data_IF_142508651345
#
_entry.id   IF_142508651345
#
_cell.length_a   1.000
_cell.length_b   1.000
_cell.length_c   1.000
_cell.angle_alpha   90.00
_cell.angle_beta   90.00
_cell.angle_gamma   90.00
#
_symmetry.space_group_name_H-M   'P 1'
#
loop_
_entity.id
_entity.type
_entity.pdbx_description
1 polymer ?
#
# COMPACT_ATOMS: atom_id res chain seq x y z
N UNK A 1 33.16 27.55 -20.08
CA UNK A 1 32.05 27.23 -20.97
C UNK A 1 31.58 25.75 -20.61
N UNK A 2 30.84 25.17 -19.81
CA UNK A 2 30.86 23.98 -19.77
C UNK A 2 28.96 23.66 -19.13
N UNK A 3 28.63 24.89 -20.00
CA UNK A 3 26.84 23.83 -19.88
C UNK A 3 26.76 23.27 -21.00
N UNK A 4 26.15 22.24 -20.26
CA UNK A 4 24.96 21.12 -20.37
C UNK A 4 24.31 21.15 -21.49
N UNK A 5 24.93 19.92 -22.57
CA UNK A 5 23.84 18.96 -23.64
C UNK A 5 22.85 18.15 -22.23
N UNK A 6 21.96 18.83 -21.89
CA UNK A 6 20.94 17.75 -21.51
C UNK A 6 20.81 16.34 -22.67
N UNK A 7 20.78 15.34 -21.39
CA UNK A 7 20.86 14.43 -22.56
C UNK A 7 19.74 13.93 -23.03
N UNK A 8 19.62 13.62 -24.37
CA UNK A 8 18.15 13.92 -25.15
C UNK A 8 16.70 12.85 -24.11
N UNK A 9 17.25 11.92 -22.90
CA UNK A 9 16.57 11.57 -22.43
C UNK A 9 15.77 12.37 -21.41
N UNK A 10 16.83 13.02 -20.77
CA UNK A 10 15.98 14.27 -19.86
C UNK A 10 15.34 15.38 -20.43
N UNK A 11 15.54 16.03 -22.30
CA UNK A 11 14.25 16.41 -22.52
C UNK A 11 13.36 16.05 -22.47
N UNK A 12 13.30 14.56 -23.20
CA UNK A 12 12.04 13.67 -23.41
C UNK A 12 11.21 13.75 -22.10
N UNK A 13 11.96 13.46 -21.05
CA UNK A 13 11.16 13.35 -19.65
C UNK A 13 10.89 14.48 -19.23
N UNK A 14 11.25 15.63 -19.79
CA UNK A 14 10.33 16.99 -19.76
C UNK A 14 9.18 17.28 -20.47
N UNK A 15 9.50 16.56 -21.84
CA UNK A 15 8.01 16.55 -22.34
C UNK A 15 6.99 15.89 -21.86
N UNK A 16 7.60 14.54 -21.48
CA UNK A 16 6.63 13.54 -20.55
C UNK A 16 6.07 14.10 -19.33
N UNK A 17 6.76 15.08 -18.40
CA UNK A 17 6.02 15.31 -17.59
C UNK A 17 5.43 16.55 -17.39
N UNK A 18 5.62 17.47 -18.26
CA UNK A 18 4.47 18.13 -19.07
C UNK A 18 3.28 17.70 -19.77
N UNK A 19 3.46 16.51 -20.39
CA UNK A 19 2.14 15.87 -21.01
C UNK A 19 1.26 15.22 -20.10
N UNK A 20 2.01 14.94 -18.97
CA UNK A 20 1.50 13.87 -17.96
C UNK A 20 0.88 15.18 -17.00
N UNK A 21 1.38 16.82 -16.54
CA UNK A 21 0.57 17.50 -15.95
C UNK A 21 -0.45 18.20 -16.41
N UNK A 22 -0.32 17.74 -17.90
CA UNK A 22 -1.48 18.37 -18.88
C UNK A 22 -2.83 17.38 -18.73
N UNK A 23 -2.46 16.13 -18.82
CA UNK A 23 -3.82 15.16 -18.56
C UNK A 23 -4.21 15.41 -17.07
N UNK A 24 -3.39 15.22 -15.83
CA UNK A 24 -4.00 15.48 -14.55
C UNK A 24 -4.59 16.64 -14.57
N UNK A 25 -4.57 17.74 -15.02
CA UNK A 25 -5.21 19.02 -15.07
C UNK A 25 -6.76 18.67 -16.03
N UNK A 26 -6.78 17.82 -16.64
CA UNK A 26 -7.76 17.31 -17.45
C UNK A 26 -8.81 16.62 -16.33
N UNK A 27 -8.50 15.98 -16.13
CA UNK A 27 -8.78 14.68 -14.76
C UNK A 27 -9.08 15.56 -13.69
N UNK A 28 -8.65 16.69 -13.12
CA UNK A 28 -8.96 16.92 -11.95
C UNK A 28 -10.36 18.16 -12.41
N UNK A 29 -10.62 18.52 -13.57
CA UNK A 29 -11.71 19.23 -13.99
C UNK A 29 -13.41 18.73 -13.94
N UNK A 30 -14.01 20.04 -14.69
CA UNK A 30 -15.16 19.20 -14.00
C UNK A 30 -15.61 17.72 -14.18
N UNK A 31 -16.36 17.01 -13.33
CA UNK A 31 -16.60 15.51 -13.16
C UNK A 31 -17.59 15.30 -14.54
N UNK A 32 -18.62 16.07 -15.32
CA UNK A 32 -19.03 16.07 -16.70
C UNK A 32 -18.08 16.25 -17.50
N UNK A 33 -16.86 16.33 -17.57
CA UNK A 33 -16.37 17.11 -19.12
C UNK A 33 -14.85 16.15 -19.10
N UNK A 34 -14.60 15.62 -18.16
CA UNK A 34 -13.17 15.22 -17.69
C UNK A 34 -12.66 14.37 -18.80
N UNK A 35 -13.96 13.30 -19.10
CA UNK A 35 -13.22 12.29 -20.43
C UNK A 35 -12.86 13.20 -21.84
N UNK A 36 -14.16 13.97 -21.98
CA UNK A 36 -14.03 14.83 -23.48
C UNK A 36 -12.62 15.48 -23.21
N UNK A 37 -12.06 15.87 -22.07
CA UNK A 37 -10.88 17.21 -21.99
C UNK A 37 -9.92 16.11 -21.66
N UNK A 38 -9.41 14.97 -21.44
CA UNK A 38 -8.42 14.10 -21.18
C UNK A 38 -8.12 13.66 -22.72
N UNK A 39 -9.21 12.58 -23.49
CA UNK A 39 -8.99 12.53 -25.09
C UNK A 39 -8.48 13.77 -25.79
N UNK A 40 -9.21 14.71 -25.77
CA UNK A 40 -8.73 15.80 -26.13
C UNK A 40 -7.17 16.58 -26.00
N UNK A 41 -6.94 16.08 -24.66
CA UNK A 41 -5.44 16.38 -24.65
C UNK A 41 -4.23 15.83 -25.08
N UNK A 42 -4.70 14.40 -24.35
CA UNK A 42 -3.68 13.35 -25.39
C UNK A 42 -3.77 12.95 -26.71
N UNK A 43 -5.06 13.51 -27.27
CA UNK A 43 -4.71 13.76 -28.70
C UNK A 43 -4.00 14.60 -29.41
N UNK A 44 -4.13 15.96 -28.81
CA UNK A 44 -2.70 17.09 -28.80
C UNK A 44 -1.79 16.77 -28.73
N UNK A 45 -1.33 15.82 -27.83
CA UNK A 45 0.23 15.77 -27.15
C UNK A 45 0.55 14.81 -28.30
N UNK A 46 -0.17 14.03 -28.59
CA UNK A 46 -0.08 12.68 -29.80
C UNK A 46 0.95 13.72 -30.99
N UNK A 47 0.24 15.02 -31.25
CA UNK A 47 0.93 15.80 -32.23
C UNK A 47 1.71 16.30 -32.08
N UNK A 48 2.42 16.56 -30.78
CA UNK A 48 3.65 17.30 -30.50
C UNK A 48 4.38 16.69 -30.44
N UNK A 49 4.08 15.36 -29.86
CA UNK A 49 5.10 14.28 -29.83
C UNK A 49 5.81 13.52 -31.01
N UNK A 50 4.97 13.56 -32.17
CA UNK A 50 4.80 13.54 -33.57
C UNK A 50 5.98 14.60 -34.27
N UNK A 51 6.08 15.82 -33.47
CA UNK A 51 6.71 17.06 -34.36
C UNK A 51 8.14 16.90 -33.56
N UNK A 52 8.44 15.98 -32.01
CA UNK A 52 9.36 16.26 -31.48
C UNK A 52 10.60 15.23 -32.60
N UNK A 53 12.27 15.25 -32.25
CA UNK A 53 13.25 14.79 -33.07
C UNK A 53 12.89 13.02 -32.75
N UNK A 54 13.27 12.54 -33.86
CA UNK A 54 13.18 10.86 -33.97
C UNK A 54 13.57 9.99 -32.53
N UNK A 55 14.99 10.64 -31.87
CA UNK A 55 15.59 9.95 -30.65
C UNK A 55 14.20 10.40 -29.48
N UNK A 56 13.95 11.72 -29.40
CA UNK A 56 13.10 11.67 -28.07
C UNK A 56 11.40 11.14 -28.45
N UNK A 57 11.01 10.81 -29.94
CA UNK A 57 9.80 10.43 -30.11
C UNK A 57 9.55 9.05 -29.61
N UNK A 58 10.67 8.25 -30.20
CA UNK A 58 10.70 6.82 -29.53
C UNK A 58 10.28 6.85 -27.78
N UNK A 59 10.57 7.66 -27.10
CA UNK A 59 10.58 7.37 -25.86
C UNK A 59 9.01 7.67 -25.68
N UNK A 60 8.10 8.06 -26.38
CA UNK A 60 6.83 8.51 -25.56
C UNK A 60 5.79 8.31 -26.93
N UNK A 61 5.95 7.77 -27.72
CA UNK A 61 4.60 7.58 -28.80
C UNK A 61 3.65 6.27 -28.51
N UNK A 62 4.02 5.15 -27.95
CA UNK A 62 3.94 4.23 -28.28
C UNK A 62 2.53 4.17 -26.91
N UNK A 63 3.33 4.57 -25.61
CA UNK A 63 2.55 4.68 -24.48
C UNK A 63 1.13 5.35 -25.32
N UNK A 64 1.16 6.78 -25.75
CA UNK A 64 0.49 7.50 -26.04
C UNK A 64 -1.01 6.89 -26.66
N UNK A 65 -0.29 5.98 -27.97
CA UNK A 65 -1.13 5.08 -28.66
C UNK A 65 -2.30 4.43 -27.87
N UNK A 66 -1.46 3.95 -26.62
CA UNK A 66 -1.55 2.36 -25.97
C UNK A 66 -3.14 3.26 -25.44
N UNK A 67 -2.86 4.55 -24.50
CA UNK A 67 -3.77 5.44 -24.06
C UNK A 67 -5.08 5.78 -24.78
N UNK A 68 -4.93 6.30 -25.87
CA UNK A 68 -5.80 6.34 -27.04
C UNK A 68 -6.93 5.16 -27.36
N UNK A 69 -5.80 3.97 -27.68
CA UNK A 69 -7.00 2.83 -28.11
C UNK A 69 -7.75 2.79 -27.11
N UNK A 70 -7.26 2.50 -25.62
CA UNK A 70 -7.91 2.25 -24.60
C UNK A 70 -9.04 3.91 -24.41
N UNK A 71 -9.05 4.51 -24.68
CA UNK A 71 -10.25 5.74 -24.05
C UNK A 71 -10.84 5.57 -25.84
N UNK A 72 -10.56 5.23 -26.79
CA UNK A 72 -11.24 5.17 -27.74
C UNK A 72 -12.82 3.68 -27.39
N UNK A 73 -11.97 3.11 -27.04
CA UNK A 73 -12.50 1.47 -26.55
C UNK A 73 -13.77 2.27 -25.32
N UNK A 74 -13.77 2.83 -24.44
CA UNK A 74 -14.34 3.33 -23.32
C UNK A 74 -15.20 4.42 -23.85
N UNK A 75 -14.96 5.02 -25.21
CA UNK A 75 -16.22 5.86 -25.76
C UNK A 75 -17.19 5.09 -26.65
N UNK A 76 -16.89 4.23 -27.14
CA UNK A 76 -17.53 3.06 -28.22
C UNK A 76 -17.45 1.47 -27.10
N UNK A 77 -18.23 1.15 -26.39
CA UNK A 77 -18.56 -0.07 -25.67
C UNK A 77 -19.02 -0.68 -27.30
N UNK A 78 -18.84 -2.34 -27.78
CA UNK A 78 -19.26 -2.71 -28.39
C UNK A 78 -18.82 -2.40 -29.65
N UNK A 79 -17.95 -0.93 -30.18
CA UNK A 79 -17.49 -0.40 -31.31
C UNK A 79 -18.76 0.83 -31.96
N UNK A 80 -19.86 1.25 -31.06
CA UNK A 80 -21.20 1.94 -31.71
C UNK A 80 -20.28 3.30 -31.57
N UNK A 81 -20.75 4.27 -32.65
CA UNK A 81 -21.02 5.26 -32.32
C UNK A 81 -21.75 6.49 -31.06
N UNK A 82 -21.35 6.60 -30.03
CA UNK A 82 -22.12 7.42 -29.57
C UNK A 82 -21.99 8.52 -29.74
N UNK A 83 -22.76 9.55 -29.22
CA UNK A 83 -23.20 11.47 -29.27
C UNK A 83 -22.48 11.49 -28.39
N UNK A 84 -21.85 13.14 -28.13
CA UNK A 84 -21.24 13.67 -27.23
C UNK A 84 -21.54 13.40 -25.74
N UNK A 85 -22.92 14.30 -25.81
CA UNK A 85 -24.12 13.75 -24.91
C UNK A 85 -24.07 12.48 -24.26
N UNK A 86 -24.34 11.63 -25.07
CA UNK A 86 -24.03 10.09 -24.24
C UNK A 86 -23.22 9.82 -24.03
N UNK A 87 -21.91 9.94 -24.40
CA UNK A 87 -20.28 9.67 -23.73
C UNK A 87 -20.26 10.70 -22.92
N UNK A 88 -20.85 11.95 -22.53
CA UNK A 88 -20.31 12.71 -21.06
C UNK A 88 -21.48 11.41 -19.88
N UNK A 89 -22.81 11.06 -20.58
CA UNK A 89 -23.70 10.66 -19.86
C UNK A 89 -23.00 9.24 -19.49
N UNK A 90 -22.63 8.54 -20.04
CA UNK A 90 -22.00 6.95 -20.45
C UNK A 90 -21.06 6.56 -19.46
N UNK A 91 -19.98 7.40 -19.75
CA UNK A 91 -19.03 7.45 -19.21
C UNK A 91 -18.37 8.01 -17.70
N UNK A 92 -19.49 8.12 -16.74
CA UNK A 92 -19.77 8.46 -15.09
C UNK A 92 -18.17 8.46 -14.90
N UNK A 93 -18.03 9.54 -14.02
CA UNK A 93 -16.61 9.15 -13.31
C UNK A 93 -16.31 8.03 -12.29
N UNK A 94 -17.34 7.41 -11.97
CA UNK A 94 -17.02 6.10 -11.42
C UNK A 94 -16.75 4.81 -12.15
N UNK A 95 -16.75 5.26 -13.90
CA UNK A 95 -15.77 4.35 -14.97
C UNK A 95 -14.64 4.55 -14.08
N UNK A 96 -14.13 5.63 -13.96
CA UNK A 96 -12.46 5.76 -13.81
C UNK A 96 -12.35 4.82 -12.59
N UNK A 97 -12.74 4.81 -11.53
CA UNK A 97 -13.15 4.08 -10.04
C UNK A 97 -12.86 2.35 -10.66
N UNK A 98 -13.43 1.92 -11.84
CA UNK A 98 -13.98 0.86 -12.23
C UNK A 98 -12.57 -0.04 -13.32
N UNK A 99 -12.09 0.94 -13.92
CA UNK A 99 -10.85 0.89 -14.82
C UNK A 99 -10.03 1.65 -14.99
N UNK A 100 -9.16 2.09 -13.20
CA UNK A 100 -8.39 2.43 -12.70
C UNK A 100 -7.24 0.98 -13.59
N UNK A 101 -7.47 0.37 -13.40
CA UNK A 101 -6.49 -1.42 -13.61
C UNK A 101 -6.30 -1.48 -14.89
N UNK A 102 -7.15 -0.84 -16.13
CA UNK A 102 -6.92 -1.19 -17.08
C UNK A 102 -5.45 0.08 -17.25
N UNK A 103 -5.94 1.46 -17.16
CA UNK A 103 -5.15 2.72 -17.23
C UNK A 103 -3.09 2.07 -16.74
N UNK A 104 -3.58 0.98 -15.28
CA UNK A 104 -2.41 0.62 -14.60
C UNK A 104 -1.42 -0.78 -15.56
N UNK A 105 -2.25 -0.91 -16.36
CA UNK A 105 -1.94 -2.13 -17.14
C UNK A 105 -0.94 -1.46 -18.65
N UNK A 106 -1.41 -0.38 -18.85
CA UNK A 106 -0.65 0.80 -20.08
C UNK A 106 0.64 1.07 -19.53
N UNK A 107 0.30 1.58 -18.41
CA UNK A 107 1.54 2.19 -18.20
C UNK A 107 2.78 1.08 -16.92
N UNK A 108 2.65 0.13 -17.48
CA UNK A 108 3.45 -0.82 -16.52
C UNK A 108 4.14 -1.67 -17.00
N UNK A 109 5.33 -1.70 -17.11
CA UNK A 109 6.03 -2.45 -17.69
C UNK A 109 6.03 -3.99 -17.38
N UNK A 110 6.01 -4.63 -18.21
CA UNK A 110 5.92 -5.90 -17.77
C UNK A 110 7.22 -6.50 -17.83
N UNK A 111 7.28 -7.19 -16.28
CA UNK A 111 8.81 -7.31 -15.94
C UNK A 111 8.99 -8.75 -16.62
N UNK A 112 10.10 -8.83 -17.12
CA UNK A 112 10.51 -10.18 -17.47
C UNK A 112 11.54 -10.63 -16.47
N UNK A 113 11.32 -11.30 -16.11
CA UNK A 113 12.15 -12.48 -15.32
C UNK A 113 12.72 -12.36 -14.11
N UNK A 114 11.59 -12.18 -13.30
CA UNK A 114 12.16 -12.22 -11.84
C UNK A 114 12.04 -14.26 -11.45
N UNK A 115 13.22 -14.98 -11.11
CA UNK A 115 13.04 -15.70 -10.71
C UNK A 115 11.88 -16.26 -10.37
N UNK A 116 10.69 -17.64 -9.68
CA UNK A 116 9.25 -17.73 -9.26
C UNK A 116 9.60 -17.88 -7.36
N UNK A 117 9.19 -17.64 -6.91
CA UNK A 117 8.92 -17.08 -5.67
C UNK A 117 8.58 -19.17 -5.05
N UNK A 118 9.51 -19.80 -4.46
CA UNK A 118 9.71 -20.99 -3.98
C UNK A 118 8.22 -20.78 -3.01
N UNK A 119 7.29 -21.96 -3.46
CA UNK A 119 5.63 -21.85 -2.95
C UNK A 119 5.67 -23.30 -1.90
N UNK A 120 5.43 -23.09 -0.42
CA UNK A 120 5.08 -23.93 0.53
C UNK A 120 3.95 -24.02 0.38
N UNK A 121 3.01 -25.09 0.77
CA UNK A 121 2.08 -25.72 1.59
C UNK A 121 1.91 -26.47 2.12
N UNK A 122 1.10 -26.14 3.39
CA UNK A 122 0.72 -26.98 4.16
C UNK A 122 -1.28 -27.41 4.43
N UNK A 123 -1.38 -28.55 4.46
CA UNK A 123 -2.59 -29.02 4.43
C UNK A 123 -3.40 -28.24 6.38
N UNK A 124 -4.88 -28.02 6.49
CA UNK A 124 -4.83 -27.93 7.13
C UNK A 124 -5.77 -29.14 8.24
N UNK A 125 -5.66 -30.12 7.55
CA UNK A 125 -5.89 -31.31 8.68
C UNK A 125 -4.38 -31.44 9.49
N UNK A 126 -2.91 -31.29 8.34
CA UNK A 126 -1.65 -31.27 9.02
C UNK A 126 -1.37 -30.40 9.51
N UNK A 127 -1.79 -29.15 9.68
CA UNK A 127 -1.41 -27.86 10.95
C UNK A 127 -2.58 -28.29 12.29
N UNK A 128 -3.30 -28.81 12.19
CA UNK A 128 -4.76 -29.42 13.04
C UNK A 128 -3.27 -30.33 13.86
N UNK A 129 -3.03 -31.70 13.05
CA UNK A 129 -2.18 -32.55 14.04
C UNK A 129 -1.33 -32.06 14.80
N UNK A 130 -0.53 -31.30 13.85
CA UNK A 130 1.08 -30.73 14.30
C UNK A 130 0.79 -30.11 15.88
N UNK A 131 -0.51 -29.36 15.66
CA UNK A 131 -0.36 -28.59 16.82
C UNK A 131 -1.71 -28.46 17.43
N UNK A 132 -2.16 -29.46 17.93
CA UNK A 132 -3.34 -29.71 18.33
C UNK A 132 -3.76 -28.85 19.67
N UNK A 133 -2.51 -28.53 20.71
CA UNK A 133 -3.18 -27.65 21.35
C UNK A 133 -3.20 -26.06 20.96
N UNK A 134 -3.18 -25.94 19.51
CA UNK A 134 -2.83 -24.55 19.32
C UNK A 134 -3.98 -24.25 17.77
N UNK A 135 -4.45 -25.06 17.29
CA UNK A 135 -4.95 -25.70 16.28
C UNK A 135 -6.37 -26.35 15.98
N UNK A 136 -7.75 -26.59 15.73
CA UNK A 136 -8.52 -27.58 15.95
C UNK A 136 -9.39 -27.33 14.65
N UNK A 137 -9.45 -28.36 13.96
CA UNK A 137 -10.66 -28.05 12.70
C UNK A 137 -12.08 -28.69 13.85
N UNK A 138 -13.12 -28.03 13.53
CA UNK A 138 -14.28 -28.33 13.62
C UNK A 138 -15.50 -28.36 12.64
N UNK A 139 -15.97 -29.02 12.03
CA UNK A 139 -17.24 -28.80 11.41
C UNK A 139 -18.71 -28.71 12.19
N UNK A 140 -19.07 -27.19 11.41
CA UNK A 140 -20.69 -26.80 11.88
C UNK A 140 -21.56 -26.25 10.84
N UNK A 141 -22.51 -25.52 11.29
CA UNK A 141 -23.60 -24.63 9.93
C UNK A 141 -22.70 -23.92 8.94
N UNK A 142 -21.75 -23.25 9.50
CA UNK A 142 -21.06 -22.63 8.56
C UNK A 142 -19.94 -23.44 7.55
N UNK A 143 -19.80 -24.76 7.86
CA UNK A 143 -18.85 -25.33 7.13
C UNK A 143 -17.83 -25.95 8.01
N UNK A 144 -16.64 -25.79 7.52
CA UNK A 144 -15.66 -26.37 8.32
C UNK A 144 -14.88 -25.11 8.74
N UNK A 145 -14.97 -25.22 9.88
CA UNK A 145 -14.25 -24.02 11.01
C UNK A 145 -12.89 -24.37 11.46
N UNK A 146 -12.32 -23.74 11.13
CA UNK A 146 -10.68 -23.41 12.11
C UNK A 146 -10.55 -22.82 13.10
N UNK A 147 -10.07 -22.89 14.28
CA UNK A 147 -10.08 -22.60 15.63
C UNK A 147 -8.38 -22.80 15.89
N UNK A 148 -8.29 -21.36 16.11
CA UNK A 148 -7.06 -20.97 16.44
C UNK A 148 -6.71 -20.28 17.63
N UNK A 149 -5.55 -20.56 18.23
CA UNK A 149 -5.30 -19.61 19.81
C UNK A 149 -3.66 -19.72 20.07
N UNK A 150 -3.02 -18.47 20.82
CA UNK A 150 -1.69 -17.78 21.16
C UNK A 150 -1.26 -19.15 21.97
N UNK A 151 -1.90 -19.21 22.80
CA UNK A 151 -1.43 -20.72 24.48
C UNK A 151 -2.88 -21.53 24.39
N UNK A 152 -2.52 -22.30 25.09
CA UNK A 152 -3.37 -23.49 26.04
C UNK A 152 -4.34 -22.63 26.54
N UNK A 153 -4.12 -21.98 27.39
CA UNK A 153 -5.10 -20.97 28.21
C UNK A 153 -5.87 -19.89 27.71
N UNK A 154 -5.40 -19.34 26.39
CA UNK A 154 -6.47 -18.65 25.91
C UNK A 154 -7.61 -19.00 24.90
N UNK A 155 -8.61 -17.94 24.91
CA UNK A 155 -9.87 -18.50 24.20
C UNK A 155 -9.50 -18.89 22.92
N UNK A 156 -10.24 -19.58 22.08
CA UNK A 156 -10.22 -20.21 20.97
C UNK A 156 -11.02 -18.88 20.17
N UNK A 157 -10.03 -18.28 19.20
CA UNK A 157 -10.85 -17.52 17.73
C UNK A 157 -11.36 -19.19 16.87
N UNK A 158 -12.07 -18.24 16.14
CA UNK A 158 -13.12 -19.08 15.32
C UNK A 158 -12.51 -18.49 13.99
N UNK A 159 -12.54 -19.16 12.71
CA UNK A 159 -12.75 -18.72 11.20
C UNK A 159 -13.34 -19.87 10.34
N UNK A 160 -14.28 -19.64 9.68
CA UNK A 160 -15.06 -20.13 8.61
C UNK A 160 -13.71 -20.57 7.53
N UNK A 161 -13.24 -21.99 6.87
CA UNK A 161 -12.32 -21.75 5.71
C UNK A 161 -13.24 -22.06 4.69
N UNK A 162 -12.91 -20.97 3.49
CA UNK A 162 -13.78 -21.34 2.26
C UNK A 162 -13.87 -22.22 1.84
N UNK A 163 -15.59 -22.48 1.32
CA UNK A 163 -15.75 -23.71 0.86
C UNK A 163 -15.35 -23.32 -0.61
N UNK A 164 -14.66 -22.91 -1.16
CA UNK A 164 -14.55 -22.44 -2.70
C UNK A 164 -12.77 -22.55 -2.76
N UNK A 165 -12.12 -22.57 -3.81
CA UNK A 165 -11.07 -23.25 -3.94
C UNK A 165 -10.45 -22.02 -4.48
N UNK A 166 -10.96 -21.07 -4.78
CA UNK A 166 -11.02 -19.59 -5.74
C UNK A 166 -11.02 -18.52 -4.53
N UNK A 167 -11.09 -18.72 -3.46
CA UNK A 167 -10.96 -17.48 -2.23
C UNK A 167 -10.05 -18.08 -1.36
N UNK A 168 -8.86 -17.14 -0.94
CA UNK A 168 -7.93 -17.29 -0.18
C UNK A 168 -8.01 -15.98 0.79
N UNK A 169 -8.05 -16.13 2.33
CA UNK A 169 -7.65 -15.34 3.12
C UNK A 169 -6.64 -14.53 2.94
N UNK A 170 -6.07 -13.66 3.17
CA UNK A 170 -4.79 -12.24 3.42
C UNK A 170 -4.79 -12.00 4.71
N UNK A 171 -3.38 -12.03 4.89
CA UNK A 171 -2.99 -10.63 5.99
C UNK A 171 -3.27 -11.57 7.21
N UNK A 172 -4.39 -10.96 8.32
CA UNK A 172 -4.26 -11.64 9.87
C UNK A 172 -4.62 -13.33 9.85
N UNK A 173 -5.24 -13.89 9.01
CA UNK A 173 -5.51 -15.37 9.51
C UNK A 173 -4.06 -15.95 8.97
N UNK A 174 -3.81 -16.01 7.98
CA UNK A 174 -2.33 -16.79 7.15
C UNK A 174 -1.15 -16.26 7.88
N UNK A 175 -1.26 -15.17 8.71
CA UNK A 175 -0.26 -14.61 9.56
C UNK A 175 -0.16 -15.73 10.73
N UNK A 176 -1.55 -15.90 11.64
CA UNK A 176 -1.49 -16.81 12.98
C UNK A 176 -1.37 -17.55 12.51
N UNK A 177 -1.42 -18.82 11.38
CA UNK A 177 -1.42 -20.06 11.38
C UNK A 177 0.66 -20.45 11.32
N UNK A 178 0.92 -19.58 10.19
CA UNK A 178 2.50 -18.84 9.74
C UNK A 178 3.25 -18.82 11.32
N UNK A 179 2.73 -17.70 12.20
CA UNK A 179 3.25 -18.07 13.73
C UNK A 179 3.16 -19.04 14.30
N UNK A 180 2.10 -19.64 13.89
CA UNK A 180 2.10 -21.03 14.84
C UNK A 180 3.28 -22.13 14.22
N UNK A 181 2.88 -22.33 12.87
CA UNK A 181 3.96 -23.15 12.38
C UNK A 181 5.16 -22.82 12.37
N UNK A 182 5.91 -21.62 12.37
CA UNK A 182 7.40 -21.01 12.77
C UNK A 182 7.57 -20.90 14.28
N UNK A 183 6.38 -21.23 14.99
CA UNK A 183 7.07 -21.40 16.82
C UNK A 183 7.06 -20.16 17.19
N UNK A 184 6.59 -19.00 16.40
CA UNK A 184 6.89 -17.75 17.26
C UNK A 184 6.89 -16.94 18.29
N UNK A 185 7.05 -16.32 19.00
CA UNK A 185 6.63 -16.20 20.07
C UNK A 185 4.84 -15.82 20.54
N UNK A 186 4.22 -16.16 21.81
CA UNK A 186 2.39 -15.85 21.87
C UNK A 186 2.45 -14.35 21.86
N UNK A 187 3.44 -13.65 22.07
CA UNK A 187 3.24 -12.31 22.24
C UNK A 187 2.52 -11.85 20.63
N UNK A 188 3.78 -12.02 19.90
CA UNK A 188 3.08 -12.18 18.53
C UNK A 188 2.13 -12.62 17.89
N UNK A 189 1.56 -13.59 18.58
CA UNK A 189 0.40 -14.50 17.94
C UNK A 189 -1.23 -13.75 18.55
N UNK A 190 -1.04 -12.88 20.28
CA UNK A 190 -2.06 -11.68 20.71
C UNK A 190 -2.33 -10.97 19.96
N UNK A 191 -0.57 -10.15 19.28
CA UNK A 191 -0.84 -8.80 18.61
C UNK A 191 -2.10 -9.24 17.03
N UNK A 192 -2.24 -10.37 17.11
CA UNK A 192 -2.97 -10.40 15.69
C UNK A 192 -4.27 -11.16 16.28
N UNK A 193 -4.52 -11.33 17.12
CA UNK A 193 -5.68 -12.44 17.87
C UNK A 193 -6.59 -11.68 18.51
N UNK A 194 -7.94 -10.93 18.54
CA UNK A 194 -8.46 -11.52 17.73
C UNK A 194 -8.35 -10.52 16.67
N UNK A 195 -8.67 -11.08 15.09
CA UNK A 195 -8.69 -10.26 13.86
C UNK A 195 -9.58 -8.89 13.80
N UNK A 196 -9.02 -8.12 13.66
CA UNK A 196 -9.78 -7.03 13.51
C UNK A 196 -10.06 -6.80 11.91
N UNK A 197 -9.79 -6.99 10.86
CA UNK A 197 -10.07 -7.45 9.69
C UNK A 197 -10.57 -8.47 8.95
N UNK A 198 -10.77 -9.08 7.65
CA UNK A 198 -10.78 -9.74 7.24
C UNK A 198 -10.50 -9.73 5.68
N UNK A 199 -9.44 -9.66 5.20
CA UNK A 199 -8.91 -9.85 3.78
C UNK A 199 -8.75 -10.85 2.92
N UNK A 200 -9.67 -10.89 1.49
CA UNK A 200 -9.13 -11.83 0.75
C UNK A 200 -8.84 -11.46 -0.45
N UNK A 201 -8.29 -12.29 -1.22
CA UNK A 201 -7.47 -12.55 -2.52
C UNK A 201 -8.67 -13.93 -3.66
N UNK A 202 -9.49 -13.15 -4.62
CA UNK A 202 -10.67 -14.03 -4.91
C UNK A 202 -10.22 -13.79 -6.82
N UNK A 203 -10.76 -14.98 -7.36
CA UNK A 203 -10.63 -15.20 -8.80
C UNK A 203 -11.74 -16.12 -9.51
N UNK A 204 -12.64 -14.82 -9.89
CA UNK A 204 -13.50 -15.47 -10.67
C UNK A 204 -13.35 -16.06 -12.16
N UNK A 205 -13.71 -17.48 -12.13
CA UNK A 205 -14.15 -18.38 -13.30
C UNK A 205 -15.07 -16.84 -14.18
N UNK A 206 -15.07 -16.78 -15.41
CA UNK A 206 -15.87 -16.10 -16.63
C UNK A 206 -17.07 -15.55 -15.84
N UNK A 207 -17.77 -16.37 -15.55
CA UNK A 207 -19.15 -15.39 -14.94
C UNK A 207 -19.33 -15.79 -13.37
N UNK A 208 -18.72 -15.66 -12.21
CA UNK A 208 -18.86 -15.83 -11.20
C UNK A 208 -18.17 -15.08 -10.23
N UNK A 209 -18.77 -13.81 -9.81
CA UNK A 209 -17.65 -12.77 -9.46
C UNK A 209 -18.95 -12.26 -8.23
N UNK A 210 -20.60 -12.43 -8.63
CA UNK A 210 -21.37 -12.28 -7.57
C UNK A 210 -21.34 -13.06 -6.72
N UNK A 211 -21.12 -14.51 -6.79
CA UNK A 211 -21.25 -15.35 -5.56
C UNK A 211 -20.04 -15.76 -5.19
N UNK A 212 -18.84 -15.28 -5.53
CA UNK A 212 -17.37 -15.00 -4.61
C UNK A 212 -17.45 -13.84 -3.43
N UNK A 213 -18.54 -12.78 -4.31
CA UNK A 213 -18.60 -11.38 -3.36
C UNK A 213 -19.47 -12.11 -2.48
N UNK A 214 -20.81 -12.58 -2.79
CA UNK A 214 -21.58 -13.15 -1.51
C UNK A 214 -20.75 -13.74 -0.51
N UNK A 215 -19.79 -14.53 -0.94
CA UNK A 215 -19.38 -15.76 -0.01
C UNK A 215 -18.08 -15.25 0.43
N UNK A 216 -17.16 -13.87 0.09
CA UNK A 216 -16.53 -13.14 0.72
C UNK A 216 -17.34 -12.29 1.94
N UNK A 217 -18.47 -11.76 1.55
CA UNK A 217 -18.95 -10.86 2.65
C UNK A 217 -19.39 -12.12 3.77
N UNK A 218 -20.33 -12.84 3.48
CA UNK A 218 -20.06 -14.19 4.52
C UNK A 218 -19.09 -14.85 5.25
N UNK A 219 -18.34 -15.11 4.96
CA UNK A 219 -16.88 -14.94 5.34
C UNK A 219 -16.32 -13.82 6.49
N UNK A 220 -16.98 -12.68 6.06
CA UNK A 220 -16.72 -11.77 7.29
C UNK A 220 -15.75 -10.54 6.62
N UNK A 221 -15.41 -10.77 5.13
CA UNK A 221 -15.07 -9.50 4.71
C UNK A 221 -16.14 -8.17 4.33
N UNK A 222 -14.87 -7.12 4.03
CA UNK A 222 -16.43 -6.09 3.40
C UNK A 222 -16.04 -5.97 2.10
N UNK A 223 -16.27 -5.42 1.24
CA UNK A 223 -16.37 -5.07 -0.38
C UNK A 223 -14.87 -4.62 -0.93
N UNK A 224 -14.17 -3.65 0.00
CA UNK A 224 -12.90 -3.42 0.12
C UNK A 224 -11.90 -4.47 0.16
N UNK A 225 -12.02 -5.28 1.13
CA UNK A 225 -10.86 -6.42 1.59
C UNK A 225 -10.93 -7.16 0.53
N UNK A 226 -11.55 -7.50 -0.76
CA UNK A 226 -11.85 -8.15 -1.72
C UNK A 226 -11.19 -7.91 -2.77
N UNK A 227 -10.34 -8.85 -2.86
CA UNK A 227 -8.76 -8.44 -4.01
C UNK A 227 -9.24 -9.53 -5.05
N UNK A 228 -9.46 -8.75 -6.06
CA UNK A 228 -9.84 -9.68 -6.95
C UNK A 228 -9.29 -9.35 -8.29
N UNK A 229 -8.50 -10.77 -8.61
CA UNK A 229 -7.49 -11.23 -9.96
C UNK A 229 -7.74 -12.11 -10.70
N UNK A 230 -7.00 -11.74 -11.94
CA UNK A 230 -6.64 -12.99 -12.51
C UNK A 230 -5.82 -14.16 -12.45
N UNK A 231 -6.70 -15.15 -12.76
CA UNK A 231 -6.49 -16.17 -12.29
C UNK A 231 -4.89 -16.80 -11.93
N UNK A 232 -4.63 -16.69 -11.06
CA UNK A 232 -3.26 -16.40 -10.17
C UNK A 232 -2.56 -17.64 -9.75
N UNK A 233 -1.02 -17.15 -10.58
CA UNK A 233 -0.25 -18.05 -10.11
C UNK A 233 0.68 -17.34 -8.39
N UNK A 234 0.34 -18.60 -7.79
CA UNK A 234 0.49 -18.37 -6.35
C UNK A 234 2.15 -17.57 -6.05
N UNK A 235 3.06 -18.03 -6.68
CA UNK A 235 4.30 -17.24 -6.41
C UNK A 235 4.30 -16.03 -7.00
N UNK A 236 3.34 -15.71 -7.95
CA UNK A 236 3.15 -14.03 -8.59
C UNK A 236 2.41 -13.17 -7.15
N UNK A 237 1.50 -14.16 -6.89
CA UNK A 237 0.20 -13.55 -5.56
C UNK A 237 0.68 -13.17 -4.67
N UNK A 238 1.99 -14.11 -4.14
CA UNK A 238 2.99 -14.09 -2.65
C UNK A 238 3.76 -12.71 -3.05
N UNK A 239 4.23 -12.25 -4.27
CA UNK A 239 5.73 -11.67 -4.84
C UNK A 239 4.90 -10.58 -4.68
N UNK A 240 4.31 -9.66 -4.90
CA UNK A 240 2.64 -8.79 -4.95
C UNK A 240 2.72 -7.96 -3.58
N UNK A 241 3.13 -8.71 -2.83
CA UNK A 241 2.92 -8.39 -0.97
C UNK A 241 3.64 -7.26 -0.47
N UNK A 242 3.57 -6.07 0.56
CA UNK A 242 4.49 -5.21 0.97
C UNK A 242 5.80 -5.37 1.39
N UNK A 243 5.65 -6.33 2.48
CA UNK A 243 6.04 -7.21 3.70
C UNK A 243 6.03 -8.46 2.94
N UNK A 244 7.57 -9.04 4.00
CA UNK A 244 7.45 -10.35 3.53
C UNK A 244 6.39 -11.04 4.63
N UNK A 245 6.27 -10.69 5.69
CA UNK A 245 5.25 -11.14 6.68
C UNK A 245 4.16 -11.61 5.85
N UNK A 246 3.72 -10.79 5.10
CA UNK A 246 2.42 -10.95 3.91
C UNK A 246 2.27 -11.53 3.11
N UNK A 247 3.58 -12.70 2.63
CA UNK A 247 3.72 -13.85 1.77
C UNK A 247 2.94 -15.11 2.03
N UNK A 248 1.75 -15.07 2.71
CA UNK A 248 1.39 -16.36 2.97
C UNK A 248 -0.59 -15.86 2.64
N UNK A 249 -0.80 -16.80 2.60
CA UNK A 249 -2.37 -17.12 1.63
C UNK A 249 -3.25 -18.20 2.47
N UNK A 250 -3.99 -17.99 3.24
CA UNK A 250 -4.95 -19.04 3.95
C UNK A 250 -6.29 -19.54 3.28
N UNK A 251 -6.87 -21.41 2.58
CA UNK A 251 -8.10 -21.47 2.32
C UNK A 251 -8.39 -22.49 1.87
N UNK A 252 -8.93 -23.32 1.13
CA UNK A 252 -9.68 -24.93 1.70
C UNK A 252 -8.52 -25.94 1.12
N UNK A 253 -7.52 -25.74 0.65
CA UNK A 253 -6.66 -26.57 0.90
C UNK A 253 -5.28 -26.22 1.60
N UNK A 254 -5.47 -25.32 3.02
CA UNK A 254 -4.49 -25.25 3.90
C UNK A 254 -3.78 -23.51 3.80
N UNK A 255 -2.57 -23.97 4.60
CA UNK A 255 -1.46 -22.41 4.42
C UNK A 255 -0.67 -22.80 2.65
N UNK A 256 -0.54 -21.31 2.29
CA UNK A 256 0.06 -21.22 1.25
C UNK A 256 1.30 -20.14 1.58
N UNK A 257 2.85 -20.14 1.93
CA UNK A 257 3.17 -19.25 2.24
C UNK A 257 4.76 -19.16 1.27
N UNK A 258 5.98 -18.04 1.24
CA UNK A 258 6.96 -18.33 0.94
C UNK A 258 8.14 -18.48 2.02
N UNK A 259 9.23 -18.77 1.71
CA UNK A 259 10.34 -18.70 2.51
C UNK A 259 10.30 -17.51 3.55
N UNK A 260 10.64 -16.28 2.31
CA UNK A 260 10.69 -15.20 3.26
C UNK A 260 9.23 -14.93 4.64
N UNK A 261 8.19 -15.27 3.57
CA UNK A 261 7.55 -15.25 4.99
C UNK A 261 8.04 -15.90 6.53
N UNK A 262 8.22 -17.38 6.42
CA UNK A 262 8.29 -17.89 7.09
C UNK A 262 9.66 -17.92 7.73
N UNK A 263 11.00 -17.14 7.49
CA UNK A 263 11.96 -16.73 7.82
C UNK A 263 11.34 -15.19 9.11
N UNK A 264 11.01 -14.36 8.43
CA UNK A 264 10.05 -13.29 9.08
C UNK A 264 9.14 -13.80 10.02
N UNK A 265 8.35 -14.56 10.07
CA UNK A 265 7.46 -15.55 11.32
C UNK A 265 8.96 -16.04 12.63
N UNK A 266 9.63 -16.67 11.94
CA UNK A 266 10.64 -17.03 13.01
C UNK A 266 11.51 -16.47 13.54
N UNK A 267 11.95 -14.98 12.67
CA UNK A 267 13.02 -13.90 13.70
C UNK A 267 11.98 -13.19 14.70
N UNK A 268 11.17 -12.51 13.78
CA UNK A 268 10.48 -11.55 13.71
C UNK A 268 10.50 -10.16 13.12
N UNK A 269 11.42 -10.67 12.23
CA UNK A 269 12.36 -9.47 11.68
C UNK A 269 11.66 -8.84 10.12
N UNK A 270 11.01 -7.96 9.53
CA UNK A 270 10.33 -7.46 8.82
C UNK A 270 11.45 -7.14 7.67
N UNK A 271 11.02 -7.15 6.39
CA UNK A 271 11.66 -6.44 5.14
C UNK A 271 10.54 -6.28 4.59
N UNK A 272 10.73 -4.62 3.85
CA UNK A 272 10.36 -4.31 2.72
C UNK A 272 10.63 -5.12 1.44
N UNK A 273 9.14 -5.64 1.03
CA UNK A 273 8.89 -6.12 -0.10
C UNK A 273 9.00 -5.09 -1.42
N UNK A 274 9.89 -5.08 -2.29
CA UNK A 274 9.88 -4.36 -3.70
C UNK A 274 9.24 -5.23 -4.40
N UNK A 275 8.01 -5.54 -4.72
CA UNK A 275 7.49 -5.94 -6.50
C UNK A 275 7.72 -5.03 -6.87
N UNK A 276 8.24 -5.36 -8.16
CA UNK A 276 8.38 -4.99 -9.30
C UNK A 276 7.93 -4.24 -10.40
N UNK A 277 6.09 -4.57 -9.76
CA UNK A 277 4.41 -4.34 -10.15
C UNK A 277 3.96 -4.13 -8.72
N UNK A 278 3.82 -2.67 -8.50
CA UNK A 278 3.06 -2.78 -7.60
C UNK A 278 1.96 -1.05 -8.21
N UNK A 279 1.79 -1.50 -9.53
CA UNK A 279 0.69 -0.79 -10.18
C UNK A 279 0.75 0.80 -9.51
N UNK A 280 -0.53 1.04 -9.72
CA UNK A 280 -0.75 2.61 -8.85
C UNK A 280 -0.51 3.35 -7.61
N UNK A 281 0.12 1.98 -6.45
CA UNK A 281 0.21 2.65 -5.53
C UNK A 281 2.11 2.17 -4.95
N UNK A 282 2.55 1.64 -6.15
CA UNK A 282 3.74 2.19 -6.25
C UNK A 282 5.29 1.33 -4.88
N UNK A 283 6.34 1.68 -5.81
CA UNK A 283 7.31 1.11 -4.95
C UNK A 283 7.61 1.45 -3.38
N UNK A 284 7.57 0.88 -2.28
CA UNK A 284 7.97 0.95 -0.95
C UNK A 284 9.45 1.32 -0.58
N UNK A 285 10.37 1.59 -1.57
CA UNK A 285 11.75 1.46 -1.70
C UNK A 285 11.93 2.36 -2.91
N UNK A 286 13.51 2.61 -2.76
CA UNK A 286 14.12 3.10 -3.62
C UNK A 286 15.66 3.36 -3.91
N UNK A 287 16.61 3.35 -4.83
CA UNK A 287 17.84 3.23 -4.97
C UNK A 287 18.88 4.36 -4.79
N UNK A 288 19.33 5.06 -4.07
CA UNK A 288 19.98 6.43 -4.06
C UNK A 288 21.78 5.65 -3.57
N UNK A 289 22.64 6.04 -5.13
CA UNK A 289 23.91 6.21 -4.78
C UNK A 289 24.35 4.32 -5.10
N UNK A 290 23.58 3.70 -5.51
CA UNK A 290 23.64 2.10 -5.06
C UNK A 290 22.75 1.86 -3.94
N UNK A 291 22.68 2.18 -3.26
CA UNK A 291 21.85 1.87 -1.63
C UNK A 291 20.42 2.00 -2.26
N UNK A 292 19.62 0.42 -1.43
CA UNK A 292 17.92 0.32 -1.35
C UNK A 292 17.86 1.25 -0.29
N UNK A 293 16.97 2.31 -0.58
CA UNK A 293 16.70 2.84 0.93
C UNK A 293 15.14 3.18 0.56
N UNK A 294 14.59 2.62 2.16
CA UNK A 294 13.33 2.69 2.58
C UNK A 294 12.40 4.16 2.67
N UNK A 295 11.15 4.11 1.66
CA UNK A 295 10.45 5.53 1.37
C UNK A 295 9.48 5.79 2.74
N UNK A 296 9.10 6.74 3.07
CA UNK A 296 7.97 7.11 4.04
C UNK A 296 7.12 5.71 4.40
N UNK A 297 6.46 5.54 2.93
CA UNK A 297 5.49 4.75 2.86
C UNK A 297 5.79 3.27 3.80
N UNK A 298 6.82 3.08 3.23
CA UNK A 298 7.31 1.60 3.70
C UNK A 298 8.10 1.82 4.81
N UNK A 299 8.58 2.47 5.44
CA UNK A 299 8.79 3.52 6.66
C UNK A 299 7.43 3.29 7.50
N UNK A 300 6.53 3.79 7.38
CA UNK A 300 5.26 3.43 8.01
C UNK A 300 4.58 2.18 7.90
N UNK A 301 4.90 1.45 7.23
CA UNK A 301 4.50 -0.09 7.57
C UNK A 301 5.87 -0.88 8.27
N UNK A 302 6.45 -0.63 8.42
CA UNK A 302 7.34 -1.31 9.54
C UNK A 302 7.30 -0.86 10.54
N UNK A 303 7.11 0.56 10.94
CA UNK A 303 7.09 1.05 12.35
C UNK A 303 5.83 0.15 12.72
N UNK A 304 4.12 0.57 11.80
CA UNK A 304 3.18 0.10 12.51
C UNK A 304 3.48 -1.48 12.56
N UNK A 305 3.79 -2.44 12.16
CA UNK A 305 3.89 -3.49 12.62
C UNK A 305 4.29 -3.91 13.76
N UNK A 306 5.40 -3.13 13.68
CA UNK A 306 6.08 -3.51 15.26
C UNK A 306 6.06 -2.54 16.40
N UNK A 307 5.26 -1.60 16.25
CA UNK A 307 4.51 -0.95 17.26
C UNK A 307 2.92 -2.07 17.66
N UNK A 308 2.33 -2.16 16.63
CA UNK A 308 1.35 -2.88 16.71
C UNK A 308 1.91 -4.53 17.70
N UNK A 309 3.16 -4.94 18.05
CA UNK A 309 3.61 -6.36 18.48
C UNK A 309 3.61 -7.26 17.00
N UNK A 310 3.30 -7.33 16.09
CA UNK A 310 3.03 -8.03 15.14
C UNK A 310 3.93 -8.32 14.27
N UNK A 311 5.20 -8.12 14.81
CA UNK A 311 6.88 -8.03 14.37
C UNK A 311 7.41 -7.43 15.43
N UNK A 312 8.98 -8.07 15.47
CA UNK A 312 9.72 -8.18 16.79
C UNK A 312 10.39 -6.60 16.10
N UNK A 313 11.49 -7.10 15.03
CA UNK A 313 12.00 -5.71 14.50
C UNK A 313 11.55 -5.36 12.68
N UNK A 314 13.12 -4.42 12.69
CA UNK A 314 13.52 -4.28 11.01
C UNK A 314 14.64 -3.42 11.17
N UNK A 315 15.18 -4.06 9.72
CA UNK A 315 16.24 -3.43 9.47
C UNK A 315 16.26 -1.80 8.46
N UNK A 316 17.21 -0.92 8.96
CA UNK A 316 17.43 -0.25 8.25
C UNK A 316 18.72 0.75 7.87
N UNK A 317 19.06 1.50 7.04
CA UNK A 317 20.26 1.94 6.80
C UNK A 317 20.77 3.21 7.81
N UNK A 318 21.64 3.79 8.31
CA UNK A 318 21.80 4.66 8.87
C UNK A 318 21.35 5.96 7.93
N UNK A 319 21.99 5.72 6.71
CA UNK A 319 21.54 6.76 5.35
C UNK A 319 19.34 6.73 5.54
N UNK A 320 18.93 6.06 5.76
CA UNK A 320 17.55 5.78 5.95
C UNK A 320 17.02 7.04 6.76
N UNK A 321 17.50 6.99 7.84
CA UNK A 321 17.14 8.78 8.98
C UNK A 321 17.13 9.53 8.20
N UNK A 322 17.62 9.75 7.28
CA UNK A 322 16.97 11.17 6.62
C UNK A 322 15.77 10.89 5.65
N UNK A 323 15.16 9.96 5.44
CA UNK A 323 13.91 9.77 5.02
C UNK A 323 13.02 10.25 5.74
N UNK A 324 12.23 11.42 5.80
CA UNK A 324 11.03 11.85 6.75
C UNK A 324 9.73 11.10 6.73
N UNK A 325 9.40 10.31 7.94
CA UNK A 325 7.50 9.91 7.35
C UNK A 325 6.80 10.80 7.60
N UNK A 326 7.27 12.30 7.80
CA UNK A 326 6.25 13.26 6.96
C UNK A 326 4.98 13.00 7.69
N UNK A 327 3.72 12.82 6.07
CA UNK A 327 2.22 13.08 6.82
C UNK A 327 1.76 11.13 7.03
N UNK A 328 2.56 10.49 7.44
CA UNK A 328 2.40 9.24 7.77
C UNK A 328 2.18 9.10 9.42
N UNK A 329 3.10 10.05 10.13
CA UNK A 329 2.66 10.60 11.38
C UNK A 329 1.56 10.64 11.63
N UNK A 330 0.74 11.40 10.92
CA UNK A 330 -0.53 11.81 10.99
C UNK A 330 -1.49 10.94 11.08
N UNK A 331 -1.10 9.67 9.60
CA UNK A 331 -2.19 9.13 9.52
C UNK A 331 -2.05 7.60 10.52
N UNK A 332 -0.73 7.16 10.86
CA UNK A 332 -0.68 6.53 11.92
C UNK A 332 -1.19 6.58 13.15
N UNK A 333 -1.28 8.00 13.80
CA UNK A 333 -1.86 8.51 15.15
C UNK A 333 -3.53 8.18 14.92
N UNK A 334 -4.06 8.56 13.60
CA UNK A 334 -5.30 8.30 13.72
C UNK A 334 -5.66 6.92 13.92
N UNK A 335 -4.98 6.23 13.03
CA UNK A 335 -5.43 4.56 13.11
C UNK A 335 -5.07 4.21 14.32
N UNK A 336 -4.02 4.48 15.20
CA UNK A 336 -3.90 3.96 16.51
C UNK A 336 -4.64 4.46 17.66
N UNK A 337 -5.10 5.90 17.61
CA UNK A 337 -6.11 6.21 18.42
C UNK A 337 -7.46 5.73 18.48
N UNK A 338 -7.61 4.84 16.85
CA UNK A 338 -9.12 4.60 17.10
C UNK A 338 -9.11 2.62 17.82
N UNK A 339 -8.03 2.13 18.18
CA UNK A 339 -7.26 1.18 19.12
C UNK A 339 -8.13 1.32 20.26
N UNK A 340 -8.70 -0.43 21.10
CA UNK A 340 -8.62 -0.26 22.29
C UNK A 340 -7.27 0.28 23.84
N UNK A 341 -6.05 -0.16 22.46
CA UNK A 341 -4.92 0.17 23.30
C UNK A 341 -4.29 1.39 22.74
N UNK A 342 -4.75 2.59 22.57
CA UNK A 342 -4.50 3.50 21.72
C UNK A 342 -3.03 4.25 22.46
N UNK A 343 -2.90 4.39 23.74
CA UNK A 343 -1.88 5.24 24.47
C UNK A 343 -0.53 4.07 24.13
N UNK A 344 -0.96 3.14 24.46
CA UNK A 344 0.03 2.04 24.21
C UNK A 344 1.05 1.49 22.90
N UNK A 345 -0.40 2.16 21.98
CA UNK A 345 0.47 2.11 20.16
C UNK A 345 0.85 3.31 20.26
N UNK A 346 0.11 4.91 20.14
CA UNK A 346 1.18 5.99 20.44
C UNK A 346 2.50 6.25 21.19
N UNK A 347 2.76 5.64 21.90
CA UNK A 347 3.88 5.46 22.87
C UNK A 347 4.85 4.67 22.03
N UNK A 348 4.53 3.35 21.96
CA UNK A 348 5.15 2.79 21.32
C UNK A 348 5.94 3.14 19.32
N UNK A 349 5.00 3.97 19.05
CA UNK A 349 4.93 4.60 18.12
C UNK A 349 6.23 6.13 17.75
N UNK A 350 6.12 6.83 19.17
CA UNK A 350 7.15 7.59 19.11
C UNK A 350 8.73 7.09 19.83
N UNK A 351 8.78 5.94 20.32
CA UNK A 351 10.16 4.94 20.37
C UNK A 351 10.37 4.70 19.59
N UNK A 352 9.80 4.05 18.51
CA UNK A 352 10.54 3.31 17.50
C UNK A 352 10.74 4.69 16.66
N UNK A 353 10.05 5.86 16.40
CA UNK A 353 10.27 6.64 15.59
C UNK A 353 11.53 7.31 15.77
N UNK A 354 11.86 7.07 17.02
CA UNK A 354 12.93 7.80 18.22
C UNK A 354 13.85 7.37 17.49
N UNK A 355 13.97 5.41 17.72
CA UNK A 355 15.22 4.68 17.22
C UNK A 355 15.49 4.96 15.93
N UNK A 356 14.16 5.01 15.13
CA UNK A 356 15.08 5.27 13.78
C UNK A 356 15.27 6.61 12.91
N UNK A 357 15.42 7.60 14.14
CA UNK A 357 16.13 8.95 13.62
C UNK A 357 14.55 9.89 12.97
N UNK A 358 13.73 9.05 13.47
CA UNK A 358 12.89 10.70 13.27
C UNK A 358 11.96 11.59 13.64
N UNK A 359 12.69 11.56 14.98
CA UNK A 359 12.31 12.66 16.30
C UNK A 359 13.15 13.85 16.23
N UNK A 360 12.98 14.66 15.96
CA UNK A 360 14.22 15.57 16.34
C UNK A 360 14.07 16.02 17.20
N UNK A 361 15.62 16.61 17.95
CA UNK A 361 15.83 17.16 19.48
C UNK A 361 14.56 18.07 19.56
N UNK A 362 14.09 18.05 21.27
CA UNK A 362 12.99 18.88 21.39
C UNK A 362 11.90 18.06 21.57
N UNK A 363 12.13 17.19 20.60
CA UNK A 363 10.42 16.48 20.76
C UNK A 363 10.60 15.45 22.05
N UNK A 364 9.60 15.70 23.35
CA UNK A 364 9.60 14.93 24.53
C UNK A 364 8.37 13.44 24.37
N UNK A 365 7.86 13.81 23.47
CA UNK A 365 6.81 12.75 23.03
C UNK A 365 5.69 12.39 21.95
N UNK A 366 4.72 12.07 21.55
CA UNK A 366 3.97 11.44 20.16
C UNK A 366 3.64 13.25 19.86
N UNK A 367 3.18 14.33 20.98
CA UNK A 367 2.38 14.99 20.69
C UNK A 367 3.01 16.08 20.32
N UNK A 368 4.17 16.17 20.61
CA UNK A 368 5.16 16.96 19.80
C UNK A 368 5.89 16.71 18.56
N UNK A 369 5.86 15.56 18.35
CA UNK A 369 6.11 15.45 16.87
C UNK A 369 4.94 15.29 16.20
N UNK A 370 3.52 15.20 16.73
CA UNK A 370 2.23 15.25 15.46
C UNK A 370 2.21 16.72 15.30
N UNK A 371 2.22 17.72 16.40
CA UNK A 371 2.05 19.43 16.46
C UNK A 371 2.92 19.52 15.00
N UNK A 372 4.08 19.25 15.16
CA UNK A 372 5.11 19.82 13.91
C UNK A 372 4.58 19.39 12.50
N UNK A 373 4.55 17.34 12.72
CA UNK A 373 3.93 17.02 11.71
C UNK A 373 2.03 17.77 11.24
N UNK A 374 1.95 18.42 11.95
CA UNK A 374 0.41 18.83 11.49
C UNK A 374 0.70 20.39 11.27
N UNK A 375 1.34 21.10 11.74
CA UNK A 375 2.62 22.41 10.64
C UNK A 375 3.09 22.34 9.84
N UNK A 376 3.29 21.28 8.89
CA UNK A 376 3.66 20.59 8.18
C UNK A 376 2.70 20.42 7.27
N UNK A 377 1.79 19.67 7.45
CA UNK A 377 0.44 18.93 6.55
C UNK A 377 -0.39 19.64 7.16
N UNK A 378 -1.21 21.41 7.10
CA UNK A 378 -2.30 21.38 7.71
C UNK A 378 -3.44 21.52 7.04
N UNK A 379 -3.76 20.67 5.76
CA UNK A 379 -4.44 20.36 5.58
C UNK A 379 -4.97 18.78 6.21
N UNK A 380 -4.40 18.37 6.67
CA UNK A 380 -4.37 16.73 7.32
C UNK A 380 -5.86 17.04 8.37
N UNK A 381 -6.98 16.62 8.02
CA UNK A 381 -8.19 16.22 8.96
C UNK A 381 -8.06 14.93 10.03
N UNK A 382 -8.44 14.92 10.85
CA UNK A 382 -8.41 13.82 12.24
C UNK A 382 -9.48 12.87 11.99
N UNK A 383 -10.91 13.81 11.29
CA UNK A 383 -12.33 13.70 11.25
C UNK A 383 -12.40 12.36 10.37
N UNK A 384 -12.98 11.67 10.40
CA UNK A 384 -13.57 10.85 9.22
C UNK A 384 -14.63 11.16 8.15
N UNK A 385 -14.20 12.13 7.73
CA UNK A 385 -15.19 12.63 6.81
C UNK A 385 -14.95 12.26 5.28
N UNK A 386 -15.93 11.40 5.46
CA UNK A 386 -15.77 10.37 3.78
C UNK A 386 -15.08 11.60 2.55
N UNK A 387 -14.29 10.94 1.98
CA UNK A 387 -14.28 11.24 0.65
C UNK A 387 -14.99 11.41 -0.65
N UNK A 388 -15.42 12.90 -0.93
CA UNK A 388 -16.05 12.56 -2.60
C UNK A 388 -15.58 11.89 -3.08
N UNK A 389 -16.44 11.01 -4.25
CA UNK A 389 -16.04 10.40 -5.52
C UNK A 389 -15.14 11.16 -6.09
N UNK A 390 -15.33 12.48 -6.29
CA UNK A 390 -14.50 13.74 -6.92
C UNK A 390 -13.04 13.47 -6.44
N UNK A 391 -12.80 13.60 -5.27
CA UNK A 391 -11.62 13.51 -4.60
C UNK A 391 -10.95 12.24 -4.60
N UNK A 392 -11.83 11.44 -4.30
CA UNK A 392 -11.19 9.86 -4.50
C UNK A 392 -10.37 9.80 -5.99
N UNK A 393 -11.21 10.39 -7.27
CA UNK A 393 -10.54 10.10 -7.97
C UNK A 393 -9.67 10.67 -8.61
N UNK A 394 -9.34 12.13 -7.95
CA UNK A 394 -8.56 13.29 -8.35
C UNK A 394 -7.33 12.49 -6.87
N UNK A 395 -7.31 12.26 -6.24
CA UNK A 395 -6.21 10.82 -5.36
C UNK A 395 -5.51 10.00 -6.65
N UNK A 396 -7.08 8.88 -7.56
CA UNK A 396 -6.28 8.11 -8.20
C UNK A 396 -5.72 8.57 -9.23
N UNK A 397 -5.57 9.90 -10.17
CA UNK A 397 -5.38 10.37 -11.46
C UNK A 397 -4.00 10.98 -10.98
N UNK A 398 -3.79 10.92 -9.52
CA UNK A 398 -1.64 12.22 -9.39
C UNK A 398 -1.33 10.40 -9.18
N UNK A 399 -2.20 9.31 -8.51
CA UNK A 399 -1.26 8.17 -8.42
C UNK A 399 -0.77 7.63 -10.30
N UNK A 400 -1.61 7.61 -10.85
CA UNK A 400 -1.35 7.15 -11.97
C UNK A 400 -0.21 8.12 -12.52
N UNK A 401 0.11 9.70 -12.72
CA UNK A 401 0.87 9.96 -13.10
C UNK A 401 1.88 9.51 -12.30
N UNK A 402 1.73 9.54 -10.96
CA UNK A 402 3.69 9.43 -10.31
C UNK A 402 3.81 8.02 -10.71
N UNK A 403 2.88 6.93 -10.78
CA UNK A 403 3.35 5.40 -11.69
C UNK A 403 3.90 5.57 -12.87
N UNK A 404 2.97 6.25 -13.71
CA UNK A 404 3.50 6.44 -15.12
C UNK A 404 5.17 7.35 -15.06
N UNK A 405 5.16 8.61 -14.35
CA UNK A 405 6.98 9.15 -14.34
C UNK A 405 7.71 8.25 -13.25
N UNK A 406 7.76 7.46 -12.42
CA UNK A 406 8.10 6.10 -11.61
C UNK A 406 8.62 5.40 -13.01
N UNK A 407 7.83 5.01 -13.51
CA UNK A 407 7.88 4.11 -14.94
C UNK A 407 8.95 4.36 -16.17
N UNK A 408 8.64 5.67 -16.51
CA UNK A 408 9.97 6.19 -16.97
C UNK A 408 10.81 6.27 -17.14
N UNK A 409 10.75 6.71 -15.48
CA UNK A 409 12.56 7.09 -15.20
C UNK A 409 12.94 5.59 -14.53
N UNK A 410 12.16 4.75 -14.29
CA UNK A 410 13.51 3.30 -13.93
C UNK A 410 13.22 2.67 -15.61
N UNK A 411 12.38 2.69 -16.53
CA UNK A 411 13.20 2.44 -18.15
C UNK A 411 13.83 3.17 -19.01
N UNK A 412 14.11 4.30 -18.23
CA UNK A 412 14.98 5.10 -19.29
C UNK A 412 15.65 5.34 -17.88
N UNK A 413 16.72 4.94 -16.67
CA UNK A 413 17.65 5.54 -15.81
C UNK A 413 17.77 6.59 -15.43
N UNK A 414 16.38 7.46 -15.47
CA UNK A 414 16.67 8.73 -14.75
C UNK A 414 16.68 9.12 -13.15
N UNK A 415 17.81 9.50 -12.90
CA UNK A 415 17.57 9.43 -11.02
C UNK A 415 17.03 10.29 -10.53
N UNK A 416 16.53 10.02 -9.04
CA UNK A 416 15.64 11.09 -8.59
C UNK A 416 16.80 12.45 -7.69
N UNK A 417 16.17 13.47 -7.78
CA UNK A 417 16.63 14.47 -6.95
C UNK A 417 16.21 14.38 -6.09
N UNK A 418 16.77 13.58 -4.91
CA UNK A 418 16.64 13.44 -3.60
C UNK A 418 18.02 14.19 -3.15
N UNK A 419 17.75 15.27 -2.45
CA UNK A 419 19.28 16.01 -1.73
C UNK A 419 20.07 15.21 -0.19
N UNK A 420 20.39 14.30 -0.65
CA UNK A 420 20.85 13.01 0.83
C UNK A 420 22.36 13.56 0.49
N UNK A 421 22.38 13.89 2.10
CA UNK A 421 23.90 14.12 2.28
C UNK A 421 24.64 12.50 2.81
N UNK A 422 25.54 11.85 2.44
CA UNK A 422 26.50 11.12 2.40
C UNK A 422 27.05 11.53 3.37
N UNK A 423 27.61 10.59 4.34
CA UNK A 423 28.68 10.95 5.43
C UNK A 423 29.44 9.01 5.63
N UNK A 424 30.30 8.66 6.61
CA UNK A 424 31.08 7.69 6.59
C UNK A 424 30.11 6.89 7.52
N UNK A 425 30.01 5.96 6.82
CA UNK A 425 28.89 4.77 8.08
C UNK A 425 27.61 4.58 7.66
N UNK A 426 26.95 5.47 6.51
CA UNK A 426 25.54 5.23 6.18
C UNK A 426 25.59 4.40 5.54
N UNK A 427 26.03 3.16 5.30
CA UNK A 427 26.08 1.83 4.57
C UNK A 427 25.38 0.91 5.90
N UNK A 428 25.93 1.51 7.34
CA UNK A 428 25.73 0.65 8.00
C UNK A 428 24.08 0.43 8.53
N UNK A 429 23.62 -0.71 8.77
CA UNK A 429 22.50 -1.69 9.22
C UNK A 429 22.12 -1.36 10.75
N UNK A 430 21.29 -0.83 10.70
CA UNK A 430 20.61 -0.76 12.38
C UNK A 430 19.63 -1.62 12.81
N UNK A 431 19.31 -2.25 13.95
CA UNK A 431 18.37 -2.70 13.39
C UNK A 431 16.95 -2.01 14.77
N UNK A 432 15.92 -1.34 14.45
CA UNK A 432 15.05 -1.37 15.13
C UNK A 432 13.73 -2.21 15.70
N UNK A 433 13.81 -1.98 16.89
CA UNK A 433 12.94 -2.88 17.64
C UNK A 433 12.40 -2.14 19.10
N UNK A 434 11.75 -2.70 19.89
CA UNK A 434 11.40 -2.26 20.92
C UNK A 434 11.98 -2.79 22.19
N UNK A 435 13.25 -3.26 21.65
CA UNK A 435 14.15 -4.30 22.86
C UNK A 435 14.32 -3.08 24.10
N UNK A 436 14.51 -3.47 25.31
CA UNK A 436 14.47 -3.37 26.31
C UNK A 436 13.19 -1.57 26.64
N UNK A 437 12.26 -1.24 25.66
CA UNK A 437 11.46 -0.65 26.03
C UNK A 437 10.43 -1.44 26.50
N UNK A 438 9.79 -0.94 27.87
CA UNK A 438 8.82 -0.86 28.23
C UNK A 438 7.70 -0.44 28.22
N UNK A 439 6.38 -0.76 28.48
CA UNK A 439 4.85 -0.08 28.10
C UNK A 439 5.01 0.40 29.74
N UNK A 440 4.59 1.64 30.19
CA UNK A 440 3.82 2.27 31.17
C UNK A 440 2.23 2.34 31.35
N UNK A 441 1.98 1.71 31.92
CA UNK A 441 0.21 1.85 32.18
C UNK A 441 0.12 3.19 32.32
N UNK A 442 0.72 4.10 32.94
CA UNK A 442 0.19 5.41 33.17
C UNK A 442 0.29 6.49 32.23
N UNK A 443 1.66 6.51 32.08
CA UNK A 443 2.14 6.92 30.37
C UNK A 443 0.62 7.16 29.08
N UNK A 444 0.33 5.48 29.31
CA UNK A 444 -0.49 4.79 28.22
C UNK A 444 -1.97 5.51 28.53
N UNK A 445 -2.29 5.51 29.68
CA UNK A 445 -3.53 6.10 30.25
C UNK A 445 -3.46 7.79 29.88
N UNK A 446 -2.23 8.59 30.03
CA UNK A 446 -1.92 10.07 29.83
C UNK A 446 -2.07 10.13 28.98
N UNK A 447 -1.26 9.49 27.87
CA UNK A 447 -1.49 9.61 26.75
C UNK A 447 -2.61 9.52 25.59
N UNK A 448 -3.41 8.19 26.05
CA UNK A 448 -4.98 8.31 25.66
C UNK A 448 -6.06 9.33 26.22
N UNK A 449 -5.98 9.67 27.56
CA UNK A 449 -6.61 11.26 27.73
C UNK A 449 -6.28 12.52 26.37
N UNK A 450 -4.98 12.52 26.68
CA UNK A 450 -4.51 13.59 25.93
C UNK A 450 -5.22 13.88 24.63
N UNK A 451 -5.66 12.70 23.50
CA UNK A 451 -5.79 13.09 22.41
C UNK A 451 -7.23 13.41 22.05
N UNK A 452 -7.94 13.70 22.67
CA UNK A 452 -9.37 14.51 22.20
C UNK A 452 -8.61 15.87 22.30
N UNK A 453 -7.91 16.20 23.26
CA UNK A 453 -7.35 17.69 23.68
C UNK A 453 -6.41 18.30 22.55
N UNK A 454 -5.64 17.41 21.85
CA UNK A 454 -4.81 17.44 20.62
C UNK A 454 -5.61 17.59 19.80
N UNK A 455 -6.25 16.71 19.23
CA UNK A 455 -6.93 16.53 18.26
C UNK A 455 -7.86 18.09 17.89
N UNK A 456 -8.80 18.29 19.32
CA UNK A 456 -9.59 19.63 19.77
C UNK A 456 -8.68 21.39 19.41
N UNK A 457 -7.43 21.20 20.02
CA UNK A 457 -6.64 22.14 19.79
C UNK A 457 -5.81 22.63 17.91
N UNK A 458 -5.64 21.45 17.35
CA UNK A 458 -5.65 21.44 16.04
C UNK A 458 -6.47 21.77 15.22
N UNK A 459 -7.53 21.46 15.60
CA UNK A 459 -8.92 21.38 14.77
C UNK A 459 -9.33 22.84 14.62
N UNK A 460 -9.32 23.44 16.02
CA UNK A 460 -9.75 25.03 16.24
C UNK A 460 -8.90 25.87 15.27
N UNK A 461 -7.52 25.56 15.50
CA UNK A 461 -6.74 26.78 14.09
C UNK A 461 -7.61 26.93 12.86
N UNK A 462 -7.76 27.87 12.50
CA UNK A 462 -8.53 28.33 11.26
C UNK A 462 -7.55 27.70 10.29
N UNK A 463 -7.20 26.98 9.13
CA UNK A 463 -6.94 27.00 7.84
C UNK A 463 -6.29 27.95 7.17
N UNK A 464 -5.42 29.02 6.74
CA UNK A 464 -5.97 29.62 6.13
C UNK A 464 -6.09 29.73 4.72
N UNK A 465 -6.87 30.19 4.22
CA UNK A 465 -7.85 29.50 3.07
C UNK A 465 -6.88 29.90 1.88
N UNK A 466 -5.82 30.16 1.65
CA UNK A 466 -4.68 30.05 0.56
C UNK A 466 -4.17 28.44 0.18
N UNK A 467 -4.05 27.84 1.20
CA UNK A 467 -3.12 26.67 1.15
C UNK A 467 -3.35 25.40 0.08
N UNK A 468 -4.74 25.36 -0.09
CA UNK A 468 -5.82 24.25 -0.61
C UNK A 468 -5.45 23.85 -2.26
N UNK A 469 -4.18 24.55 -2.80
CA UNK A 469 -4.21 24.49 -4.26
C UNK A 469 -3.05 24.37 -4.47
N UNK A 470 -1.95 23.43 -3.38
CA UNK A 470 -0.46 23.50 -3.57
C UNK A 470 -0.36 21.98 -3.14
N UNK A 471 -1.43 20.88 -2.73
CA UNK A 471 -0.94 19.66 -2.38
C UNK A 471 -1.02 18.56 -3.77
#
# INVERSE_FOLDING_TARGET
>A
MAHRELRSEEIAYQHFQQTVDRCLKALEGEPSTWFIRLYRTVHREKGLIQSLPEQQRVFLIDEIEEVLDLLREWARPEGEKRSRESVVRAVPFSVLQERVHELERVFAIPNRETAPLEVHRISSQELAQRFPDQIELVTDERGVVMRFRAEKADAWTELAVPARGDILYKGGVPRILLKILAGSPPSMLRAEIPMNDIDMIAWPGKDNKAEIIEEGLRLGADLEGIEMVEDPDMSEALKVRDVDLNQCLFGRDGLVYSGNAMEAMRTGMLHIMDPLERGLYGAESFFYSGMKMTKARGMYRLIKFVAEGKAQAFDQTMLNRQVDLGIYWLVLARKFAKKKNAGELLNRFYEIGKRAGQVREGENDIYDVLSRAREQFPFFAFSDTKQSEADIARWLSRKLAKMANRQFRITRGVTTSADYVRADGDDARERISLDGYADDPERDAQTAAAWESFVRSVTAAPVPAQERQAA
#
